data_IF_817285943749
#
_entry.id   IF_817285943749
#
_cell.length_a   1.000
_cell.length_b   1.000
_cell.length_c   1.000
_cell.angle_alpha   90.00
_cell.angle_beta   90.00
_cell.angle_gamma   90.00
#
_symmetry.space_group_name_H-M   'P 1'
#
loop_
_entity.id
_entity.type
_entity.pdbx_description
1 polymer ?
#
# COMPACT_ATOMS: atom_id res chain seq x y z
N UNK A 1 -1.30 8.26 0.45
CA UNK A 1 -0.34 9.52 0.72
C UNK A 1 -0.57 9.58 1.90
N UNK A 2 0.49 9.62 2.08
CA UNK A 2 0.61 10.23 3.85
C UNK A 2 1.27 11.84 3.74
N UNK A 3 1.81 12.18 2.90
CA UNK A 3 2.18 13.77 3.03
C UNK A 3 1.93 14.32 2.00
N UNK A 4 2.32 15.44 1.16
CA UNK A 4 1.54 16.42 0.66
C UNK A 4 0.69 15.59 -0.47
N UNK A 5 -0.24 16.49 -0.88
CA UNK A 5 -1.13 15.69 -1.82
C UNK A 5 -1.93 17.18 -2.29
N UNK A 6 -1.82 17.25 -3.26
CA UNK A 6 -2.28 18.44 -4.23
C UNK A 6 -3.66 18.04 -4.95
N UNK A 7 -3.94 16.97 -5.11
CA UNK A 7 -5.52 16.14 -5.70
C UNK A 7 -6.60 16.45 -4.65
N UNK A 8 -7.59 16.82 -5.52
CA UNK A 8 -8.90 17.43 -5.02
C UNK A 8 -9.82 15.71 -5.20
N UNK A 9 -10.25 14.74 -4.21
CA UNK A 9 -10.62 14.16 -4.77
C UNK A 9 -12.49 14.13 -4.88
N UNK A 10 -13.18 13.58 -5.58
CA UNK A 10 -14.61 13.64 -5.47
C UNK A 10 -15.13 14.94 -6.01
N UNK A 11 -14.40 15.65 -6.97
CA UNK A 11 -14.80 16.81 -7.54
C UNK A 11 -16.00 16.28 -9.02
N UNK A 12 -16.96 16.64 -9.22
CA UNK A 12 -17.71 16.33 -9.95
C UNK A 12 -16.93 16.58 -11.72
N UNK A 13 -17.58 15.32 -12.40
CA UNK A 13 -16.65 15.07 -13.63
C UNK A 13 -15.20 15.13 -13.98
N UNK A 14 -15.25 15.39 -12.81
CA UNK A 14 -13.14 15.48 -12.84
C UNK A 14 -12.61 14.41 -12.03
N UNK A 15 -12.90 13.94 -10.68
CA UNK A 15 -12.09 13.04 -9.81
C UNK A 15 -13.38 12.66 -8.79
N UNK A 16 -14.55 11.90 -9.43
CA UNK A 16 -14.91 11.11 -8.69
C UNK A 16 -15.09 10.38 -8.33
N UNK A 17 -14.02 9.66 -8.94
CA UNK A 17 -13.69 7.90 -9.06
C UNK A 17 -12.63 7.87 -8.13
N UNK A 18 -11.82 9.05 -7.52
CA UNK A 18 -11.09 8.88 -7.16
C UNK A 18 -10.78 9.14 -5.51
N UNK A 19 -10.60 8.51 -5.01
CA UNK A 19 -10.72 8.40 -3.08
C UNK A 19 -9.21 8.24 -2.87
N UNK A 20 -9.04 8.93 -1.83
CA UNK A 20 -7.49 9.03 -1.13
C UNK A 20 -7.86 9.07 0.76
N UNK A 21 -6.98 8.16 1.09
CA UNK A 21 -6.01 7.90 2.29
C UNK A 21 -5.34 7.94 2.66
N UNK A 22 -4.71 8.45 3.89
CA UNK A 22 -3.72 9.12 4.19
C UNK A 22 -3.39 8.32 5.99
N UNK A 23 -2.64 7.30 6.27
CA UNK A 23 -2.12 6.80 7.19
C UNK A 23 -1.03 7.39 7.84
N UNK A 24 -1.50 8.24 9.15
CA UNK A 24 -0.40 8.75 10.09
C UNK A 24 -0.27 7.85 11.46
N UNK A 25 0.96 7.11 11.32
CA UNK A 25 1.26 6.39 12.76
C UNK A 25 2.69 5.94 12.78
N UNK A 26 3.04 5.41 13.95
CA UNK A 26 4.21 4.81 14.51
C UNK A 26 5.59 5.00 13.56
N UNK A 27 5.55 3.66 12.16
CA UNK A 27 6.15 4.44 11.43
C UNK A 27 6.07 5.22 10.10
N UNK A 28 6.94 5.75 9.29
CA UNK A 28 6.82 6.47 8.37
C UNK A 28 6.21 5.38 7.13
N UNK A 29 4.97 5.64 6.83
CA UNK A 29 5.02 5.05 5.48
C UNK A 29 5.89 5.98 4.12
N UNK A 30 6.80 5.32 4.16
CA UNK A 30 7.64 5.41 2.74
C UNK A 30 7.92 4.96 1.89
N UNK A 31 6.91 3.24 1.63
CA UNK A 31 6.87 2.65 0.71
C UNK A 31 6.13 3.43 -0.74
N UNK A 32 6.43 3.09 -2.02
CA UNK A 32 5.90 3.73 -3.19
C UNK A 32 5.28 2.87 -4.24
N UNK A 33 4.36 2.50 -4.14
CA UNK A 33 3.52 1.02 -4.66
C UNK A 33 2.86 1.73 -6.05
N UNK A 34 2.49 1.15 -7.31
CA UNK A 34 1.78 1.47 -8.45
C UNK A 34 1.40 0.47 -8.82
N UNK A 35 0.07 -0.09 -8.86
CA UNK A 35 -1.08 -0.62 -9.30
C UNK A 35 -1.97 -0.66 -10.19
N UNK A 36 -1.77 -0.89 -11.35
CA UNK A 36 -2.52 -0.99 -12.97
C UNK A 36 -3.83 -2.05 -12.87
N UNK A 37 -4.66 -1.91 -12.98
CA UNK A 37 -5.80 -3.16 -13.41
C UNK A 37 -5.38 -3.62 -14.75
N UNK A 38 -4.66 -3.07 -15.86
CA UNK A 38 -4.91 -3.48 -17.00
C UNK A 38 -5.65 -4.75 -17.74
N UNK A 39 -7.04 -3.62 -17.78
CA UNK A 39 -8.22 -5.56 -18.33
C UNK A 39 -8.02 -6.61 -17.13
N UNK A 40 -7.86 -6.42 -16.15
CA UNK A 40 -7.75 -7.78 -15.43
C UNK A 40 -6.14 -8.51 -15.55
N UNK A 41 -5.10 -7.94 -16.25
CA UNK A 41 -3.95 -8.25 -16.27
C UNK A 41 -3.27 -7.24 -15.03
N UNK A 42 -3.78 -7.54 -13.87
CA UNK A 42 -2.96 -6.13 -13.59
C UNK A 42 -1.60 -6.20 -13.01
N UNK A 43 -1.06 -5.22 -12.91
CA UNK A 43 0.64 -4.85 -13.00
C UNK A 43 0.91 -4.20 -11.55
N UNK A 44 2.13 -4.36 -11.31
CA UNK A 44 2.26 -4.32 -9.70
C UNK A 44 3.57 -3.38 -9.84
N UNK A 45 4.31 -2.54 -9.50
CA UNK A 45 5.43 -1.71 -9.36
C UNK A 45 5.42 -1.32 -8.20
N UNK A 46 7.18 -1.23 -7.37
CA UNK A 46 7.60 -0.77 -6.50
C UNK A 46 8.77 0.23 -7.15
N UNK A 47 8.59 1.36 -6.52
CA UNK A 47 9.45 2.78 -7.20
C UNK A 47 10.39 3.55 -6.00
N UNK A 48 11.21 4.02 -6.51
CA UNK A 48 11.97 5.02 -5.41
C UNK A 48 11.92 6.31 -5.44
N UNK A 49 10.83 6.87 -6.47
CA UNK A 49 10.21 8.21 -6.79
C UNK A 49 8.94 7.92 -6.04
N UNK A 50 8.56 9.47 -6.05
CA UNK A 50 6.64 9.47 -5.94
C UNK A 50 6.42 10.81 -7.31
N UNK A 51 5.25 10.80 -7.09
CA UNK A 51 4.59 11.53 -8.38
C UNK A 51 4.89 13.48 -7.95
N UNK A 52 6.12 13.62 -7.68
CA UNK A 52 6.59 14.87 -7.58
C UNK A 52 7.36 15.40 -8.99
N UNK A 53 7.09 16.64 -9.64
CA UNK A 53 7.62 16.94 -10.66
C UNK A 53 9.21 17.14 -10.65
N UNK A 54 9.90 17.42 -9.73
CA UNK A 54 11.16 16.81 -9.51
C UNK A 54 11.87 15.49 -9.21
N UNK A 55 11.15 14.96 -9.30
CA UNK A 55 11.25 12.71 -8.99
C UNK A 55 11.40 12.92 -10.35
N UNK A 56 9.98 13.04 -11.32
CA UNK A 56 9.94 12.62 -12.49
C UNK A 56 10.56 13.56 -13.50
N UNK A 57 11.23 14.29 -13.19
CA UNK A 57 11.98 15.43 -14.67
C UNK A 57 13.73 15.56 -14.00
N UNK A 58 13.67 15.39 -12.99
CA UNK A 58 15.15 16.32 -12.20
C UNK A 58 15.98 15.24 -11.25
N UNK A 59 15.28 14.11 -11.24
CA UNK A 59 16.01 12.80 -10.61
C UNK A 59 16.07 11.75 -11.30
N UNK A 60 17.04 10.63 -11.31
CA UNK A 60 17.03 9.29 -11.61
C UNK A 60 16.40 9.10 -10.81
N UNK A 61 15.20 8.13 -10.70
CA UNK A 61 14.36 7.18 -9.89
C UNK A 61 14.02 5.82 -10.42
N UNK A 62 13.96 4.65 -10.53
CA UNK A 62 14.30 3.32 -10.71
C UNK A 62 12.58 3.13 -10.10
N UNK A 63 11.53 2.52 -11.25
CA UNK A 63 10.19 1.52 -10.81
C UNK A 63 10.77 0.22 -11.52
N UNK A 64 10.37 -0.62 -10.91
CA UNK A 64 10.06 -2.20 -11.89
C UNK A 64 9.43 -2.82 -11.27
N UNK A 65 9.05 -3.82 -12.53
CA UNK A 65 7.21 -4.71 -12.23
C UNK A 65 8.14 -5.93 -10.96
N UNK A 66 6.89 -6.09 -10.28
CA UNK A 66 6.64 -7.49 -9.65
C UNK A 66 6.30 -8.54 -10.33
N UNK A 67 7.63 -9.52 -11.13
CA UNK A 67 6.84 -10.55 -12.25
C UNK A 67 6.35 -11.99 -11.41
N UNK A 68 7.02 -11.84 -9.92
CA UNK A 68 6.45 -13.34 -9.11
C UNK A 68 5.14 -12.97 -8.79
N UNK A 69 4.16 -14.18 -9.52
CA UNK A 69 2.72 -14.25 -8.41
C UNK A 69 2.52 -13.88 -7.51
N UNK A 70 3.10 -14.84 -6.95
CA UNK A 70 2.85 -14.75 -5.17
C UNK A 70 3.71 -13.61 -4.17
N UNK A 71 4.42 -13.04 -5.06
CA UNK A 71 5.39 -12.10 -4.35
C UNK A 71 4.06 -10.64 -4.88
N UNK A 72 3.19 -10.44 -6.65
CA UNK A 72 2.24 -9.79 -6.66
C UNK A 72 1.19 -9.97 -5.14
N UNK A 73 0.15 -11.50 -5.30
CA UNK A 73 0.06 -11.40 -4.06
C UNK A 73 -0.03 -10.95 -2.44
N UNK A 74 1.37 -10.93 -2.12
CA UNK A 74 1.54 -10.19 -1.12
C UNK A 74 1.59 -9.16 -0.99
N UNK A 75 1.92 -8.05 -2.03
CA UNK A 75 1.89 -6.69 -2.33
C UNK A 75 0.83 -6.21 -2.34
N UNK A 76 -0.47 -6.93 -3.09
CA UNK A 76 -1.99 -6.73 -2.93
C UNK A 76 -2.37 -6.87 -0.96
N UNK A 77 -1.77 -8.21 -1.16
CA UNK A 77 -2.29 -7.99 0.46
C UNK A 77 -1.54 -7.13 1.59
N UNK A 78 -0.98 -6.31 2.04
CA UNK A 78 0.07 -5.12 2.44
C UNK A 78 -0.79 -4.03 1.78
N UNK A 79 -1.44 -4.08 0.58
CA UNK A 79 -2.22 -2.86 0.09
C UNK A 79 -3.56 -3.19 0.65
N UNK A 80 -4.20 -3.95 0.99
CA UNK A 80 -5.94 -4.45 1.30
C UNK A 80 -5.74 -4.28 3.25
N UNK A 81 -4.65 -4.74 3.84
CA UNK A 81 -4.30 -4.01 4.83
C UNK A 81 -4.33 -3.02 5.58
N UNK A 82 -3.33 -2.12 4.18
CA UNK A 82 -3.21 -0.34 4.85
C UNK A 82 -4.99 0.34 4.19
N UNK A 83 -5.72 -0.01 3.30
CA UNK A 83 -7.04 0.47 2.47
C UNK A 83 -8.33 -0.24 3.98
N UNK A 84 -8.11 -1.33 4.57
CA UNK A 84 -8.86 -1.32 5.75
C UNK A 84 -8.64 -0.77 7.01
N UNK A 85 -7.26 -0.36 6.77
CA UNK A 85 -6.93 0.52 8.44
C UNK A 85 -7.99 1.32 8.50
N UNK A 86 -8.88 1.26 9.99
CA UNK A 86 -9.83 1.78 10.24
C UNK A 86 -9.44 2.59 11.73
N UNK A 87 -8.21 2.92 12.03
CA UNK A 87 -7.81 3.47 13.40
C UNK A 87 -7.13 4.73 13.25
N UNK A 88 -6.23 4.43 11.91
CA UNK A 88 -5.46 5.72 11.76
C UNK A 88 -5.60 6.16 10.57
N UNK A 89 -6.21 5.45 9.79
CA UNK A 89 -6.51 6.19 8.39
C UNK A 89 -7.42 7.52 8.28
N UNK A 90 -7.18 8.17 7.60
CA UNK A 90 -7.64 9.40 7.44
C UNK A 90 -7.89 9.88 6.01
N UNK A 91 -9.86 10.40 5.68
CA UNK A 91 -9.91 10.42 4.60
C UNK A 91 -9.76 11.66 3.84
N UNK A 92 -9.17 11.95 2.81
CA UNK A 92 -8.98 13.39 1.89
C UNK A 92 -10.04 13.82 1.43
N UNK A 93 -10.64 14.89 2.08
CA UNK A 93 -11.94 15.53 1.61
C UNK A 93 -11.86 15.89 0.48
N UNK A 94 -13.29 16.86 -0.38
CA UNK A 94 -12.98 17.50 -1.83
C UNK A 94 -12.34 19.25 -1.13
N UNK A 95 -12.66 19.28 0.11
CA UNK A 95 -12.20 20.76 1.07
C UNK A 95 -10.63 20.82 1.25
N UNK A 96 -10.01 19.68 0.81
CA UNK A 96 -9.01 19.63 1.34
C UNK A 96 -8.59 18.70 2.87
N UNK A 97 -9.90 18.38 3.56
CA UNK A 97 -9.73 18.23 5.17
C UNK A 97 -9.36 17.03 5.07
N UNK A 98 -8.54 16.84 6.27
CA UNK A 98 -8.18 15.04 6.76
C UNK A 98 -9.02 14.23 7.76
N UNK A 99 -10.19 14.07 7.34
CA UNK A 99 -11.13 13.64 8.40
C UNK A 99 -10.78 12.04 9.13
N UNK A 100 -10.70 11.37 10.04
CA UNK A 100 -10.65 10.30 10.31
C UNK A 100 -11.70 9.39 9.79
N UNK A 101 -11.09 7.89 9.11
CA UNK A 101 -11.80 7.19 8.35
C UNK A 101 -12.72 6.44 9.49
N UNK A 102 -14.35 6.33 9.60
CA UNK A 102 -15.22 5.59 10.15
C UNK A 102 -14.97 4.61 10.86
N UNK A 103 -14.70 4.32 12.16
CA UNK A 103 -14.50 3.18 12.58
C UNK A 103 -15.59 2.50 12.57
N UNK A 104 -15.85 0.97 11.34
CA UNK A 104 -17.36 0.73 11.33
C UNK A 104 -16.61 -1.23 11.27
N UNK A 105 -17.24 -1.77 12.07
CA UNK A 105 -16.56 -3.47 12.46
C UNK A 105 -15.57 -3.34 13.46
N UNK A 106 -14.66 -4.24 13.43
CA UNK A 106 -13.58 -4.37 14.59
C UNK A 106 -12.16 -3.71 14.14
N UNK A 107 -11.79 -3.35 15.03
CA UNK A 107 -10.75 -2.66 14.77
C UNK A 107 -9.29 -2.71 14.10
N UNK A 108 -9.00 -2.29 12.75
CA UNK A 108 -7.84 -2.84 12.03
C UNK A 108 -6.87 -1.62 11.91
N UNK A 109 -5.56 -1.72 12.34
CA UNK A 109 -4.34 -0.72 12.85
C UNK A 109 -3.39 -1.47 11.69
N UNK A 110 -2.95 -0.84 10.25
CA UNK A 110 -2.17 -2.00 9.10
C UNK A 110 -0.91 -1.87 9.80
N UNK A 111 -0.05 -1.17 10.57
CA UNK A 111 1.40 -1.06 10.99
C UNK A 111 1.17 -2.78 12.05
N UNK A 112 0.01 -3.01 12.96
CA UNK A 112 0.33 -4.15 13.68
C UNK A 112 -0.15 -4.88 13.17
N UNK A 113 -1.32 -5.08 12.11
CA UNK A 113 -1.86 -6.22 10.88
C UNK A 113 -0.40 -6.77 10.02
N UNK A 114 -0.12 -5.81 9.96
CA UNK A 114 1.39 -6.13 8.78
C UNK A 114 2.82 -6.38 9.55
N UNK A 115 3.03 -5.86 10.88
CA UNK A 115 4.04 -6.68 11.77
C UNK A 115 3.46 -8.02 11.97
N UNK A 116 2.08 -8.20 12.53
CA UNK A 116 1.69 -9.66 12.45
C UNK A 116 2.08 -10.73 11.39
N UNK A 117 1.46 -10.02 10.00
CA UNK A 117 1.67 -10.67 9.14
C UNK A 117 3.24 -11.07 8.61
N UNK A 118 4.02 -9.72 9.16
CA UNK A 118 5.49 -10.16 8.84
C UNK A 118 6.50 -11.89 9.51
N UNK A 119 5.85 -11.50 10.80
CA UNK A 119 6.38 -12.58 11.98
C UNK A 119 5.40 -13.96 11.22
N UNK A 120 4.37 -14.34 10.68
CA UNK A 120 3.94 -15.35 10.14
C UNK A 120 4.89 -15.68 9.01
N UNK A 121 5.29 -15.05 8.10
CA UNK A 121 6.09 -15.26 7.26
C UNK A 121 7.54 -16.03 7.68
N UNK A 122 7.71 -14.97 8.58
CA UNK A 122 9.38 -15.54 9.39
C UNK A 122 9.05 -17.03 10.26
N UNK A 123 8.03 -17.43 10.27
CA UNK A 123 7.56 -18.84 11.06
C UNK A 123 7.74 -19.80 10.40
N UNK A 124 6.96 -19.18 8.67
CA UNK A 124 6.65 -20.42 7.89
C UNK A 124 8.24 -20.89 7.27
N UNK A 125 9.23 -19.60 6.96
CA UNK A 125 10.42 -19.88 6.50
C UNK A 125 11.13 -20.50 7.60
N UNK A 126 11.24 -20.57 8.54
CA UNK A 126 11.63 -21.34 9.85
C UNK A 126 11.75 -22.68 9.56
N UNK A 127 10.12 -23.33 9.91
CA UNK A 127 9.37 -24.36 9.62
C UNK A 127 9.91 -25.11 8.25
N UNK A 128 10.09 -24.55 7.09
CA UNK A 128 10.38 -25.11 5.85
C UNK A 128 11.77 -25.05 5.79
N UNK A 129 12.71 -24.37 6.29
CA UNK A 129 14.17 -24.13 5.95
C UNK A 129 14.80 -25.69 7.34
N UNK A 130 13.88 -25.95 8.33
CA UNK A 130 14.22 -26.82 9.37
C UNK A 130 13.42 -28.54 8.58
N UNK A 131 12.69 -28.25 7.79
CA UNK A 131 12.25 -29.68 6.99
C UNK A 131 13.58 -30.53 6.57
N UNK A 132 14.19 -32.16 6.85
CA UNK A 132 14.95 -32.55 6.48
C UNK A 132 14.66 -32.43 5.11
N UNK A 133 15.69 -32.92 4.71
CA UNK A 133 15.57 -32.80 2.68
C UNK A 133 14.65 -34.25 2.18
N UNK A 134 13.68 -34.16 1.57
CA UNK A 134 13.00 -35.26 1.39
C UNK A 134 13.93 -36.69 1.04
N UNK A 135 13.94 -37.68 1.49
CA UNK A 135 15.04 -39.06 0.84
C UNK A 135 14.48 -39.15 -0.67
N UNK A 136 15.43 -38.90 -1.22
CA UNK A 136 15.64 -39.87 -2.86
C UNK A 136 16.16 -41.36 -2.71
#
# INVERSE_FOLDING_TARGET
VRGICSLKPGVAGLSENISVISIIDRFLEHARIYIFENDGQREYFLSSGDWMTRNLDRRVEVAFPVLDPELQKQVQQIIDMQFADNVKARVLQPDSTNIRKPTVGEPVRAQEALYKLAQRYTKIEAETNAAPPAQA
#
